data_IF_401329054245
#
_entry.id   IF_401329054245
#
_cell.length_a   1.000
_cell.length_b   1.000
_cell.length_c   1.000
_cell.angle_alpha   90.00
_cell.angle_beta   90.00
_cell.angle_gamma   90.00
#
_symmetry.space_group_name_H-M   'P 1'
#
loop_
_entity.id
_entity.type
_entity.pdbx_description
1 polymer ?
#
# COMPACT_ATOMS: atom_id res chain seq x y z
N UNK A 1 10.01 -19.16 -3.19
CA UNK A 1 8.25 -19.13 -2.61
C UNK A 1 8.69 -19.92 -1.39
N UNK A 2 7.60 -19.59 -0.76
CA UNK A 2 7.48 -19.90 0.69
C UNK A 2 7.16 -21.40 0.79
N UNK A 3 7.67 -22.54 1.57
CA UNK A 3 7.45 -23.52 1.80
C UNK A 3 5.69 -23.45 2.13
N UNK A 4 5.14 -24.77 1.50
CA UNK A 4 3.33 -24.68 2.57
C UNK A 4 3.27 -24.66 3.98
N UNK A 5 4.26 -25.70 4.32
CA UNK A 5 4.59 -26.17 5.81
C UNK A 5 5.05 -25.18 6.76
N UNK A 6 5.94 -24.40 6.31
CA UNK A 6 6.87 -23.45 7.05
C UNK A 6 6.09 -22.14 7.09
N UNK A 7 5.11 -21.46 5.43
CA UNK A 7 4.05 -20.85 5.78
C UNK A 7 3.13 -20.91 6.63
N UNK A 8 2.52 -22.13 7.18
CA UNK A 8 1.18 -22.94 7.75
C UNK A 8 1.59 -23.09 9.11
N UNK A 9 3.29 -23.15 9.75
CA UNK A 9 3.59 -22.54 10.83
C UNK A 9 3.38 -21.83 11.11
N UNK A 10 4.20 -20.88 10.32
CA UNK A 10 4.07 -19.10 10.93
C UNK A 10 2.99 -18.70 11.65
N UNK A 11 1.90 -19.04 10.57
CA UNK A 11 0.29 -18.27 10.58
C UNK A 11 0.01 -18.93 11.59
N UNK A 12 -0.08 -20.17 12.07
CA UNK A 12 -0.62 -21.20 13.25
C UNK A 12 0.40 -20.81 14.74
N UNK A 13 1.23 -19.98 14.77
CA UNK A 13 1.89 -19.90 15.66
C UNK A 13 1.40 -18.63 16.32
N UNK A 14 1.27 -17.46 15.09
CA UNK A 14 0.39 -16.01 15.41
C UNK A 14 -0.95 -17.07 15.94
N UNK A 15 -1.51 -17.53 14.90
CA UNK A 15 -3.27 -17.59 15.47
C UNK A 15 -3.63 -18.67 16.72
N UNK A 16 -2.34 -18.78 17.52
CA UNK A 16 -2.68 -19.12 18.96
C UNK A 16 -2.55 -18.45 19.75
N UNK A 17 -2.30 -17.26 19.64
CA UNK A 17 -1.89 -15.73 20.61
C UNK A 17 -2.74 -14.89 19.85
N UNK A 18 -3.13 -14.43 19.20
CA UNK A 18 -4.45 -13.91 17.91
C UNK A 18 -5.12 -14.47 17.25
N UNK A 19 -6.27 -15.07 17.80
CA UNK A 19 -7.50 -15.93 17.23
C UNK A 19 -7.86 -15.18 15.68
N UNK A 20 -8.47 -15.94 15.42
CA UNK A 20 -9.51 -14.90 13.92
C UNK A 20 -10.20 -14.20 14.62
N UNK A 21 -10.81 -12.95 13.98
CA UNK A 21 -11.42 -11.64 14.74
C UNK A 21 -13.17 -12.29 14.13
N UNK A 22 -13.33 -12.69 14.93
CA UNK A 22 -14.80 -12.69 14.88
C UNK A 22 -15.91 -12.09 14.73
N UNK A 23 -16.14 -11.37 13.87
CA UNK A 23 -17.10 -10.30 13.16
C UNK A 23 -16.79 -9.47 11.95
N UNK A 24 -17.58 -8.51 11.72
CA UNK A 24 -17.20 -7.69 10.99
C UNK A 24 -16.23 -6.14 11.60
N UNK A 25 -14.57 -7.12 10.77
CA UNK A 25 -14.13 -6.16 11.08
C UNK A 25 -13.66 -4.46 10.09
N UNK A 26 -12.69 -3.57 11.05
CA UNK A 26 -13.38 -2.23 10.64
C UNK A 26 -12.55 -2.19 9.73
N UNK A 27 -12.96 -2.60 8.09
CA UNK A 27 -13.01 -3.05 6.80
C UNK A 27 -12.70 -1.49 6.16
N UNK A 28 -13.06 -0.63 6.74
CA UNK A 28 -12.80 1.01 5.99
C UNK A 28 -11.35 1.38 6.50
N UNK A 29 -11.15 2.42 5.33
CA UNK A 29 -10.25 4.17 5.64
C UNK A 29 -10.65 4.76 4.57
N UNK A 30 -10.70 5.66 5.09
CA UNK A 30 -11.17 7.28 3.98
C UNK A 30 -12.34 6.79 3.17
N UNK A 31 -12.33 6.86 1.91
CA UNK A 31 -13.59 6.19 1.00
C UNK A 31 -13.18 4.98 0.73
N UNK A 32 -12.06 4.07 1.19
CA UNK A 32 -12.07 2.62 0.56
C UNK A 32 -12.44 1.53 1.60
N UNK A 33 -12.76 0.46 1.04
CA UNK A 33 -13.34 -0.52 1.80
C UNK A 33 -11.71 -1.81 1.54
N UNK A 34 -11.00 -1.86 2.35
CA UNK A 34 -10.30 -3.36 2.06
C UNK A 34 -10.40 -4.32 2.58
N UNK A 35 -10.36 -4.99 1.85
CA UNK A 35 -10.63 -6.97 2.11
C UNK A 35 -9.98 -7.49 2.97
N UNK A 36 -8.59 -7.21 2.65
CA UNK A 36 -7.09 -7.68 3.38
C UNK A 36 -7.50 -7.27 4.87
N UNK A 37 -8.06 -6.57 5.15
CA UNK A 37 -8.73 -6.34 6.58
C UNK A 37 -9.72 -6.90 7.51
N UNK A 38 -10.49 -7.08 6.78
CA UNK A 38 -10.99 -8.39 7.40
C UNK A 38 -10.52 -9.75 8.09
N UNK A 39 -10.54 -9.90 9.55
CA UNK A 39 -10.26 -10.56 10.01
C UNK A 39 -10.51 -12.37 9.80
N UNK A 40 -11.48 -12.42 8.64
CA UNK A 40 -11.62 -13.99 7.77
C UNK A 40 -11.78 -13.64 6.81
N UNK A 41 -11.37 -14.35 5.48
CA UNK A 41 -12.19 -14.78 4.42
C UNK A 41 -12.58 -15.89 4.24
N UNK A 42 -13.34 -16.32 3.28
CA UNK A 42 -14.03 -17.22 2.67
C UNK A 42 -12.78 -18.58 2.12
N UNK A 43 -13.11 -19.09 2.07
CA UNK A 43 -12.43 -20.55 1.12
C UNK A 43 -13.21 -20.31 0.07
N UNK A 44 -12.75 -21.14 -1.27
CA UNK A 44 -13.82 -21.17 -2.80
C UNK A 44 -13.65 -22.82 -2.14
N UNK A 45 -14.47 -23.01 -3.00
CA UNK A 45 -15.12 -24.72 -2.78
C UNK A 45 -14.81 -25.24 -3.93
N UNK A 46 -13.46 -26.04 -3.48
CA UNK A 46 -12.75 -27.21 -4.84
C UNK A 46 -11.66 -26.55 -4.80
N UNK A 47 -10.65 -25.99 -4.34
CA UNK A 47 -9.98 -25.04 -4.49
C UNK A 47 -8.81 -24.68 -2.95
N UNK A 48 -7.97 -25.88 -2.99
CA UNK A 48 -6.93 -25.85 -2.01
C UNK A 48 -6.00 -24.43 -1.75
N UNK A 49 -5.95 -24.08 -3.14
CA UNK A 49 -5.40 -22.29 -2.93
C UNK A 49 -6.02 -21.77 -3.69
N UNK A 50 -6.69 -20.36 -2.55
CA UNK A 50 -7.44 -19.56 -2.96
C UNK A 50 -6.95 -18.33 -4.10
N UNK A 51 -5.63 -17.73 -3.86
CA UNK A 51 -4.79 -16.57 -4.54
C UNK A 51 -3.46 -16.97 -4.03
N UNK A 52 -2.35 -16.04 -4.24
CA UNK A 52 -1.09 -15.64 -4.43
C UNK A 52 -0.81 -14.80 -3.57
N UNK A 53 0.09 -13.95 -2.69
CA UNK A 53 0.56 -13.00 -1.88
C UNK A 53 1.90 -13.12 -2.43
N UNK A 54 2.27 -11.84 -3.05
CA UNK A 54 3.72 -11.03 -3.21
C UNK A 54 4.63 -10.16 -2.88
N UNK A 55 5.91 -10.34 -2.30
CA UNK A 55 6.13 -8.96 -2.34
C UNK A 55 6.89 -9.21 -3.51
N UNK A 56 7.14 -7.36 -3.76
CA UNK A 56 8.48 -7.03 -4.49
C UNK A 56 9.11 -5.93 -4.29
N UNK A 57 10.60 -5.67 -4.62
CA UNK A 57 10.89 -4.44 -4.23
C UNK A 57 10.78 -3.03 -5.11
N UNK A 58 11.47 -1.97 -4.64
CA UNK A 58 11.04 -0.71 -5.27
C UNK A 58 11.26 -0.86 -7.24
N UNK A 59 12.11 -1.89 -7.34
CA UNK A 59 12.20 -2.04 -8.42
C UNK A 59 11.44 -2.78 -9.53
N UNK A 60 10.55 -3.48 -8.84
CA UNK A 60 9.12 -4.24 -9.48
C UNK A 60 10.04 -5.66 -10.18
N UNK A 61 10.51 -6.35 -8.71
CA UNK A 61 11.10 -7.44 -8.76
C UNK A 61 10.38 -7.79 -8.02
N UNK A 62 10.11 -9.50 -8.49
CA UNK A 62 9.39 -10.31 -7.39
C UNK A 62 10.54 -10.70 -6.36
N UNK A 63 10.49 -10.97 -4.77
CA UNK A 63 11.90 -11.06 -3.78
C UNK A 63 10.44 -12.02 -3.21
N UNK A 64 9.28 -12.19 -2.66
CA UNK A 64 9.11 -13.05 -2.09
C UNK A 64 7.56 -13.67 -2.76
N UNK A 65 6.83 -14.68 -2.40
CA UNK A 65 5.95 -14.99 -2.00
C UNK A 65 5.32 -16.25 -1.70
N UNK A 66 3.82 -16.07 -1.29
CA UNK A 66 3.40 -17.15 -0.51
C UNK A 66 1.69 -17.72 -1.10
N UNK A 67 1.34 -18.66 -0.80
CA UNK A 67 0.20 -19.61 -1.28
C UNK A 67 -1.02 -19.16 -0.23
N UNK A 68 -2.00 -18.44 -1.18
CA UNK A 68 -3.09 -17.80 0.19
C UNK A 68 -4.11 -19.38 -0.26
N UNK A 69 -4.24 -19.62 0.79
CA UNK A 69 -4.92 -21.38 0.95
C UNK A 69 -6.19 -20.77 1.72
N UNK A 70 -6.39 -19.36 2.40
CA UNK A 70 -7.52 -18.59 2.41
C UNK A 70 -7.49 -17.29 2.01
N UNK A 71 -8.54 -16.42 1.91
CA UNK A 71 -8.26 -15.14 1.23
C UNK A 71 -6.98 -14.81 2.27
N UNK A 72 -6.75 -13.09 1.60
CA UNK A 72 -5.80 -12.42 2.36
C UNK A 72 -6.02 -12.26 3.82
N UNK A 73 -5.23 -12.52 4.51
CA UNK A 73 -4.80 -11.83 6.16
C UNK A 73 -4.02 -11.32 6.67
N UNK A 74 -3.87 -10.63 7.67
CA UNK A 74 -2.39 -9.76 7.96
C UNK A 74 -1.48 -10.78 8.47
N UNK A 75 -1.91 -12.44 8.34
CA UNK A 75 -0.45 -13.43 9.17
C UNK A 75 0.06 -13.10 8.01
N UNK A 76 -0.75 -13.29 6.59
CA UNK A 76 0.29 -13.16 5.30
C UNK A 76 1.07 -12.59 5.05
N UNK A 77 0.24 -10.99 5.24
CA UNK A 77 1.46 -10.00 5.01
C UNK A 77 2.67 -9.65 5.75
N UNK A 78 2.54 -10.00 7.62
CA UNK A 78 3.33 -10.55 7.98
C UNK A 78 4.79 -11.57 7.81
N UNK A 79 3.91 -12.89 7.18
CA UNK A 79 5.62 -13.20 6.72
C UNK A 79 6.30 -12.96 6.00
N UNK A 80 5.29 -11.60 5.03
CA UNK A 80 6.13 -10.80 4.17
C UNK A 80 6.89 -9.67 4.66
N UNK A 81 6.30 -9.40 5.54
CA UNK A 81 7.38 -8.41 6.46
C UNK A 81 8.39 -8.89 6.95
N UNK A 82 8.36 -10.02 8.06
CA UNK A 82 9.46 -10.92 8.40
C UNK A 82 10.43 -10.69 6.95
N UNK A 83 10.49 -11.33 6.00
CA UNK A 83 11.10 -11.59 5.02
C UNK A 83 11.82 -10.67 4.24
N UNK A 84 10.95 -9.24 4.23
CA UNK A 84 11.75 -7.65 3.75
C UNK A 84 12.44 -7.37 5.43
N UNK A 85 12.27 -7.80 6.47
CA UNK A 85 13.63 -7.50 7.59
C UNK A 85 14.35 -8.01 7.20
N UNK A 86 14.35 -9.46 7.10
CA UNK A 86 15.76 -10.37 6.38
C UNK A 86 16.22 -9.88 5.14
N UNK A 87 15.81 -9.13 4.91
CA UNK A 87 17.02 -8.64 3.27
C UNK A 87 17.28 -7.15 3.85
N UNK A 88 16.68 -6.69 4.93
CA UNK A 88 17.28 -5.35 5.49
C UNK A 88 16.86 -4.32 5.13
N UNK A 89 15.44 -4.49 4.23
CA UNK A 89 14.73 -3.59 4.20
C UNK A 89 13.98 -2.40 5.27
N UNK A 90 14.76 -0.75 4.68
CA UNK A 90 14.09 -0.39 5.94
C UNK A 90 12.77 0.40 6.18
N UNK A 91 12.07 -0.09 4.75
CA UNK A 91 10.61 0.79 4.11
C UNK A 91 9.55 -0.42 4.11
N UNK A 92 8.48 -0.88 4.55
CA UNK A 92 7.09 -2.14 4.67
C UNK A 92 5.87 -0.64 4.02
N UNK A 93 6.19 -1.29 2.67
CA UNK A 93 4.86 -0.88 2.09
C UNK A 93 3.38 -1.70 1.68
N UNK A 94 2.62 -1.38 2.40
CA UNK A 94 1.41 -2.22 2.36
C UNK A 94 0.41 -1.06 1.89
N UNK A 95 -0.86 -1.31 0.77
CA UNK A 95 -1.92 -0.76 1.14
C UNK A 95 -2.86 -0.10 2.24
N UNK A 96 -2.68 -1.41 3.31
CA UNK A 96 -3.59 -0.99 4.51
C UNK A 96 -2.73 -0.87 6.02
N UNK A 97 -1.28 -0.50 5.21
CA UNK A 97 -0.51 -0.25 6.16
C UNK A 97 -1.10 0.18 8.30
N UNK A 98 -2.05 1.21 7.80
CA UNK A 98 -2.65 1.61 8.59
C UNK A 98 -3.45 0.60 9.86
N UNK A 99 -3.58 -0.05 9.21
CA UNK A 99 -4.56 -1.56 9.78
C UNK A 99 -3.35 -2.41 9.99
N UNK A 100 -2.64 -2.55 9.39
CA UNK A 100 -1.82 -3.64 9.80
C UNK A 100 -0.80 -3.11 10.91
N UNK A 101 -0.14 -2.27 10.47
CA UNK A 101 1.22 -1.59 11.69
C UNK A 101 0.54 -2.04 12.85
N UNK A 102 -0.40 -1.80 13.41
CA UNK A 102 -0.84 -1.87 14.81
C UNK A 102 -1.28 -3.29 15.06
N UNK A 103 -1.56 -4.41 13.63
CA UNK A 103 -1.79 -5.33 14.47
C UNK A 103 0.12 -5.81 14.25
N UNK A 104 1.02 -5.34 13.56
CA UNK A 104 2.32 -5.73 13.80
C UNK A 104 3.03 -5.75 15.27
N UNK A 105 2.73 -4.72 15.54
CA UNK A 105 3.09 -4.51 16.83
C UNK A 105 2.64 -5.35 17.89
N UNK A 106 1.26 -5.19 17.85
CA UNK A 106 1.09 -6.40 18.43
C UNK A 106 1.45 -7.80 18.74
N UNK A 107 2.01 -8.16 17.23
CA UNK A 107 2.51 -9.27 17.27
C UNK A 107 4.01 -9.14 17.91
N UNK A 108 4.47 -8.40 17.92
CA UNK A 108 5.84 -8.03 18.62
C UNK A 108 6.16 -7.61 19.91
N UNK A 109 4.65 -7.32 20.36
CA UNK A 109 4.65 -7.60 22.00
C UNK A 109 4.51 -8.80 22.63
N UNK A 110 4.10 -9.84 21.45
CA UNK A 110 3.45 -11.10 22.07
C UNK A 110 4.42 -12.50 21.94
N UNK A 111 5.17 -11.89 20.95
CA UNK A 111 6.46 -12.21 20.37
C UNK A 111 7.37 -11.18 20.11
N UNK A 112 8.54 -11.51 21.09
CA UNK A 112 9.74 -10.91 21.60
C UNK A 112 10.92 -11.03 20.01
N UNK A 113 10.83 -12.19 19.21
CA UNK A 113 11.43 -12.06 18.07
C UNK A 113 10.88 -12.06 16.96
N UNK A 114 9.90 -11.08 17.29
CA UNK A 114 8.78 -10.30 16.10
C UNK A 114 9.19 -8.59 16.49
N UNK A 115 9.38 -8.28 17.46
CA UNK A 115 9.83 -6.86 17.87
C UNK A 115 10.52 -6.20 16.65
N UNK A 116 11.72 -6.81 16.23
CA UNK A 116 12.44 -6.03 15.75
C UNK A 116 12.21 -5.62 14.62
N UNK A 117 10.79 -6.20 13.78
CA UNK A 117 10.11 -5.45 12.69
C UNK A 117 9.46 -4.38 12.90
N UNK A 118 9.10 -3.95 13.73
CA UNK A 118 8.17 -2.39 13.79
C UNK A 118 9.22 -1.40 15.02
N UNK A 119 10.72 -1.98 15.05
CA UNK A 119 11.32 -1.23 15.53
C UNK A 119 12.60 -0.54 14.27
N UNK A 120 13.00 -1.47 13.81
CA UNK A 120 14.01 -1.28 12.71
C UNK A 120 13.16 -0.75 11.15
N UNK A 121 12.28 -1.55 11.37
CA UNK A 121 11.71 -0.79 9.66
C UNK A 121 10.14 0.09 9.89
N UNK A 122 9.89 0.80 8.77
CA UNK A 122 9.10 1.66 8.94
C UNK A 122 7.60 1.71 8.05
N UNK A 123 6.65 2.19 9.11
CA UNK A 123 5.21 1.71 7.82
C UNK A 123 5.50 2.91 6.70
N UNK A 124 4.81 2.12 5.08
CA UNK A 124 4.73 3.23 4.28
C UNK A 124 3.54 2.69 3.22
N UNK A 125 2.87 4.01 3.00
CA UNK A 125 1.99 3.96 2.24
C UNK A 125 2.21 4.63 0.93
N UNK A 126 1.97 4.31 -0.30
CA UNK A 126 2.56 4.68 -1.21
C UNK A 126 1.96 5.94 -1.76
N UNK A 127 2.17 6.34 -3.05
CA UNK A 127 1.20 7.73 -3.27
C UNK A 127 -0.09 7.55 -3.72
N UNK A 128 -0.40 6.29 -4.96
CA UNK A 128 -1.60 6.58 -5.54
C UNK A 128 -2.53 5.98 -4.09
N UNK A 129 -1.73 4.86 -3.23
CA UNK A 129 -3.10 3.91 -2.35
C UNK A 129 -3.10 4.76 -1.53
N UNK A 130 -2.71 5.51 -0.78
CA UNK A 130 -2.96 7.09 0.28
C UNK A 130 -3.83 7.57 0.18
N UNK A 131 -3.82 7.81 -1.31
CA UNK A 131 -5.34 8.89 -1.84
C UNK A 131 -6.15 8.75 -1.85
N UNK A 132 -6.77 7.23 -1.71
CA UNK A 132 -7.92 6.23 -1.01
C UNK A 132 -8.22 6.66 0.79
N UNK A 133 -6.76 6.83 1.43
CA UNK A 133 -7.46 6.68 2.81
C UNK A 133 -7.71 7.91 3.30
N UNK A 134 -8.20 7.54 4.80
CA UNK A 134 -8.16 9.33 5.75
C UNK A 134 -7.23 10.37 5.81
N UNK A 135 -8.01 11.37 5.94
CA UNK A 135 -7.28 12.08 6.69
C UNK A 135 -5.83 12.23 7.17
N UNK A 136 -6.17 11.21 8.05
CA UNK A 136 -5.33 11.40 9.55
C UNK A 136 -4.52 9.99 8.56
N UNK A 137 -4.59 9.16 7.93
CA UNK A 137 -3.97 8.02 7.71
C UNK A 137 -2.84 8.92 6.50
N UNK A 138 -3.17 9.30 5.40
CA UNK A 138 -2.79 9.75 4.88
C UNK A 138 -1.44 10.60 5.82
N UNK A 139 -1.30 11.75 6.62
CA UNK A 139 -0.81 12.17 7.70
C UNK A 139 0.41 11.32 8.06
N UNK A 140 -0.46 10.39 8.87
CA UNK A 140 0.61 9.24 9.56
C UNK A 140 1.63 8.04 9.12
N UNK A 141 0.98 7.62 7.49
CA UNK A 141 1.26 6.66 7.19
C UNK A 141 1.82 6.93 5.81
N UNK A 142 2.48 8.61 5.05
CA UNK A 142 2.36 8.59 3.73
C UNK A 142 3.90 8.57 3.79
N UNK A 143 4.61 7.37 2.60
CA UNK A 143 5.73 7.72 2.74
C UNK A 143 6.66 8.71 2.21
N UNK A 144 6.22 9.80 1.72
CA UNK A 144 7.05 10.83 1.15
C UNK A 144 7.70 12.38 2.08
N UNK A 145 6.84 11.67 3.44
CA UNK A 145 7.65 12.34 4.47
C UNK A 145 8.99 11.37 4.82
N UNK A 146 9.21 10.64 4.80
CA UNK A 146 10.69 9.51 5.21
C UNK A 146 11.73 9.71 4.42
N UNK A 147 12.82 9.82 5.01
CA UNK A 147 14.02 10.42 4.09
C UNK A 147 14.70 9.31 3.45
N UNK A 148 14.24 9.22 2.16
CA UNK A 148 15.27 7.52 1.81
C UNK A 148 13.70 7.00 1.42
N UNK A 149 12.54 7.26 1.43
CA UNK A 149 11.39 6.76 0.90
C UNK A 149 10.80 6.53 -0.22
N UNK A 150 12.11 7.10 -1.31
CA UNK A 150 11.38 7.34 -3.11
C UNK A 150 10.44 8.05 -3.35
N UNK A 151 10.61 8.89 -4.47
CA UNK A 151 9.42 8.66 -5.01
C UNK A 151 8.52 7.79 -5.61
N UNK A 152 8.24 7.13 -4.75
CA UNK A 152 7.35 5.71 -5.53
C UNK A 152 6.34 5.84 -5.38
N UNK A 153 5.83 5.15 -6.80
CA UNK A 153 4.49 5.41 -7.37
C UNK A 153 3.77 4.56 -6.78
N UNK A 154 3.68 3.08 -5.76
CA UNK A 154 3.54 1.89 -5.43
C UNK A 154 2.55 1.15 -6.66
N UNK A 155 2.43 1.45 -7.83
CA UNK A 155 2.07 0.59 -8.94
C UNK A 155 3.08 -0.65 -9.47
N UNK A 156 3.83 -0.42 -8.83
CA UNK A 156 5.09 -1.54 -9.40
C UNK A 156 4.86 -2.82 -8.82
N UNK A 157 4.09 -2.83 -7.72
CA UNK A 157 3.46 -4.29 -7.18
C UNK A 157 2.07 -4.76 -8.39
N UNK A 158 1.55 -4.15 -8.56
CA UNK A 158 0.16 -3.89 -9.49
C UNK A 158 0.47 -4.27 -10.79
N UNK A 159 1.81 -3.87 -11.37
CA UNK A 159 2.22 -4.36 -12.47
C UNK A 159 3.39 -6.02 -12.24
N UNK A 160 3.52 -6.27 -11.68
CA UNK A 160 3.69 -7.52 -10.79
C UNK A 160 2.23 -8.48 -10.31
N UNK A 161 1.34 -7.68 -9.95
CA UNK A 161 -0.31 -8.82 -10.12
C UNK A 161 -0.64 -8.96 -11.82
N UNK A 162 -0.61 -7.92 -12.55
CA UNK A 162 -1.00 -7.95 -13.89
C UNK A 162 -0.47 -8.95 -14.42
N UNK A 163 0.83 -8.79 -14.57
CA UNK A 163 1.58 -10.30 -15.13
C UNK A 163 0.91 -11.38 -14.45
N UNK A 164 1.10 -11.72 -13.28
CA UNK A 164 0.72 -12.94 -12.29
C UNK A 164 -0.24 -13.26 -12.67
N UNK A 165 -1.45 -12.18 -12.82
CA UNK A 165 -3.08 -12.80 -12.87
C UNK A 165 -3.10 -13.95 -13.86
N UNK A 166 -2.53 -13.98 -15.46
CA UNK A 166 -2.54 -14.91 -16.31
C UNK A 166 -2.41 -16.16 -15.82
N UNK A 167 -1.79 -16.45 -14.48
CA UNK A 167 -1.27 -17.63 -14.15
C UNK A 167 -2.59 -18.17 -13.15
N UNK A 168 -3.38 -17.41 -12.75
CA UNK A 168 -4.75 -17.89 -11.81
C UNK A 168 -5.76 -18.71 -12.52
N UNK A 169 -6.17 -18.34 -14.07
CA UNK A 169 -6.55 -20.02 -14.74
C UNK A 169 -5.69 -21.01 -14.92
N UNK A 170 -4.36 -20.85 -15.16
CA UNK A 170 -3.92 -22.14 -15.35
C UNK A 170 -3.56 -22.83 -14.78
N UNK A 171 -3.20 -22.26 -13.42
CA UNK A 171 -2.71 -23.11 -12.25
C UNK A 171 -3.71 -23.21 -11.15
N UNK A 172 -5.13 -22.90 -11.00
CA UNK A 172 -6.10 -23.33 -10.79
C UNK A 172 -6.05 -24.68 -10.28
N UNK A 173 -6.33 -25.47 -11.26
CA UNK A 173 -6.54 -27.37 -10.92
C UNK A 173 -5.28 -27.69 -10.69
N UNK A 174 -3.92 -27.35 -10.45
CA UNK A 174 -2.71 -28.09 -11.04
C UNK A 174 -2.46 -28.58 -9.08
N UNK A 175 -1.90 -30.09 -9.00
CA UNK A 175 -1.62 -30.20 -8.01
C UNK A 175 -0.91 -28.80 -7.12
N UNK A 176 -0.49 -28.83 -5.85
CA UNK A 176 0.23 -28.27 -5.33
C UNK A 176 1.91 -27.94 -5.33
N UNK A 177 2.62 -29.22 -6.00
CA UNK A 177 3.75 -28.98 -6.27
C UNK A 177 3.63 -28.40 -7.86
N UNK A 178 3.26 -29.31 -8.53
CA UNK A 178 3.49 -28.66 -10.34
C UNK A 178 3.22 -26.96 -9.97
N UNK A 179 1.81 -26.77 -9.38
CA UNK A 179 1.73 -25.01 -9.30
C UNK A 179 2.91 -24.28 -8.51
N UNK A 180 3.63 -25.07 -7.43
CA UNK A 180 4.55 -24.03 -7.29
C UNK A 180 6.19 -24.21 -8.39
N UNK A 181 6.19 -24.87 -9.05
CA UNK A 181 6.96 -24.44 -9.86
C UNK A 181 7.11 -24.23 -11.06
N UNK A 182 5.75 -23.99 -11.20
CA UNK A 182 4.84 -23.12 -12.38
C UNK A 182 5.05 -21.62 -12.31
N UNK A 183 4.56 -21.56 -10.97
CA UNK A 183 4.59 -20.20 -10.53
C UNK A 183 6.27 -19.58 -9.97
N UNK A 184 6.56 -20.12 -9.63
CA UNK A 184 8.21 -19.85 -9.53
C UNK A 184 9.03 -20.14 -10.67
N UNK A 185 9.18 -20.57 -12.06
CA UNK A 185 9.37 -20.20 -13.05
C UNK A 185 8.57 -19.15 -13.62
N UNK A 186 7.57 -18.73 -13.44
CA UNK A 186 6.96 -17.46 -14.16
C UNK A 186 7.53 -16.53 -13.23
N UNK A 187 7.91 -16.83 -12.15
CA UNK A 187 8.50 -15.48 -11.10
C UNK A 187 9.79 -15.10 -11.45
N UNK A 188 10.82 -16.69 -11.87
CA UNK A 188 12.02 -16.54 -12.14
C UNK A 188 11.84 -15.69 -13.66
N UNK A 189 11.14 -16.22 -14.87
CA UNK A 189 11.11 -15.60 -15.84
C UNK A 189 11.18 -13.83 -15.98
N UNK A 190 10.12 -13.41 -15.04
CA UNK A 190 9.24 -12.57 -15.43
C UNK A 190 10.78 -11.35 -14.50
N UNK A 191 11.16 -12.03 -13.37
CA UNK A 191 12.62 -11.49 -12.55
C UNK A 191 13.45 -10.76 -14.08
N UNK A 192 14.14 -11.96 -14.27
CA UNK A 192 15.39 -12.11 -15.66
C UNK A 192 14.71 -11.19 -16.41
N UNK A 193 13.54 -10.99 -17.10
CA UNK A 193 13.29 -9.83 -17.85
C UNK A 193 12.95 -8.46 -17.72
N UNK A 194 12.90 -8.29 -16.21
CA UNK A 194 13.17 -6.75 -15.33
C UNK A 194 14.63 -7.09 -15.20
N UNK A 195 15.42 -7.63 -14.66
CA UNK A 195 17.13 -7.65 -14.68
C UNK A 195 17.58 -7.17 -15.50
N UNK A 196 16.99 -7.82 -17.12
CA UNK A 196 18.01 -7.13 -18.60
C UNK A 196 17.29 -5.96 -18.62
N UNK A 197 16.10 -5.46 -18.71
CA UNK A 197 16.09 -4.02 -18.78
C UNK A 197 15.92 -2.62 -17.49
N UNK A 198 17.03 -3.58 -16.58
CA UNK A 198 17.06 -2.49 -15.22
C UNK A 198 18.39 -1.97 -15.42
N UNK A 199 19.07 -1.61 -16.31
CA UNK A 199 20.19 -0.36 -16.40
C UNK A 199 19.60 0.53 -17.28
N UNK A 200 18.98 0.41 -17.95
CA UNK A 200 18.03 1.27 -19.03
C UNK A 200 17.12 1.97 -18.50
N UNK A 201 16.22 1.47 -16.89
CA UNK A 201 15.17 1.95 -16.33
C UNK A 201 15.73 2.66 -15.41
N UNK A 202 17.17 2.04 -14.84
CA UNK A 202 17.61 2.93 -13.80
C UNK A 202 18.38 4.76 -14.33
N UNK A 203 18.85 4.21 -15.64
CA UNK A 203 19.44 5.55 -16.31
C UNK A 203 18.58 6.32 -16.82
N UNK A 204 17.08 6.13 -17.08
CA UNK A 204 16.14 6.91 -17.75
C UNK A 204 15.20 7.66 -16.05
N UNK A 205 15.14 6.89 -14.80
CA UNK A 205 14.90 7.01 -14.10
C UNK A 205 15.41 8.21 -12.87
N UNK A 206 16.73 8.35 -13.01
CA UNK A 206 18.00 9.03 -12.86
C UNK A 206 18.04 10.40 -13.88
N UNK A 207 17.61 10.18 -14.87
CA UNK A 207 17.69 11.39 -15.79
C UNK A 207 15.78 12.13 -15.60
N UNK A 208 14.49 11.39 -15.09
CA UNK A 208 13.73 11.81 -14.78
C UNK A 208 13.73 12.56 -13.27
N UNK A 209 14.56 11.93 -12.53
CA UNK A 209 14.74 12.87 -10.92
C UNK A 209 15.67 14.08 -10.87
N UNK A 210 16.67 13.79 -12.10
CA UNK A 210 17.18 15.49 -12.03
C UNK A 210 16.46 16.33 -12.48
N UNK A 211 15.78 16.53 -13.76
CA UNK A 211 14.55 17.43 -14.62
C UNK A 211 13.20 17.24 -12.94
N UNK A 212 12.73 16.72 -12.52
CA UNK A 212 11.81 16.56 -11.75
C UNK A 212 11.94 17.40 -10.23
N UNK A 213 13.30 17.26 -9.92
CA UNK A 213 13.72 17.90 -8.75
C UNK A 213 14.23 19.09 -9.28
N UNK A 214 14.26 20.07 -10.39
CA UNK A 214 14.15 21.40 -10.69
C UNK A 214 12.80 21.80 -10.47
N UNK A 215 12.19 21.21 -11.10
CA UNK A 215 10.63 21.73 -11.24
C UNK A 215 9.88 21.46 -9.55
N UNK A 216 10.19 20.67 -9.02
CA UNK A 216 10.06 20.78 -7.92
C UNK A 216 9.90 21.25 -6.95
N UNK A 217 11.73 22.14 -6.79
CA UNK A 217 12.21 23.27 -6.53
C UNK A 217 11.39 24.85 -6.57
N UNK A 218 11.03 24.89 -7.52
CA UNK A 218 10.81 26.06 -8.25
C UNK A 218 8.86 25.89 -7.37
N UNK A 219 8.47 24.86 -7.97
CA UNK A 219 6.73 24.80 -6.82
C UNK A 219 7.42 24.91 -5.59
N UNK A 220 8.20 24.39 -5.01
CA UNK A 220 7.95 24.54 -3.66
C UNK A 220 8.43 25.66 -3.44
N UNK A 221 9.27 26.27 -3.97
CA UNK A 221 9.62 27.97 -3.47
C UNK A 221 8.43 28.98 -3.82
N UNK A 222 7.44 28.57 -5.03
CA UNK A 222 6.20 29.58 -5.21
C UNK A 222 5.18 28.92 -4.05
N UNK A 223 5.08 27.57 -3.67
CA UNK A 223 4.50 27.15 -2.28
C UNK A 223 4.73 27.99 -1.01
N UNK A 224 5.76 27.75 -0.87
CA UNK A 224 6.19 28.90 0.71
C UNK A 224 6.27 30.37 0.81
N UNK A 225 6.31 30.39 -0.29
CA UNK A 225 5.86 32.56 -0.74
C UNK A 225 4.85 32.69 -0.53
N UNK A 226 3.91 32.11 -1.54
CA UNK A 226 2.49 32.01 -1.49
C UNK A 226 1.68 31.81 -0.03
N UNK A 227 2.25 30.61 1.05
CA UNK A 227 1.58 30.52 2.27
C UNK A 227 2.53 31.30 3.25
N UNK A 228 3.47 32.05 3.06
CA UNK A 228 4.37 32.67 4.11
C UNK A 228 5.29 31.81 4.77
N UNK A 229 5.46 30.53 4.61
CA UNK A 229 6.00 29.43 5.20
C UNK A 229 7.34 29.65 4.80
N UNK A 230 8.57 29.42 6.03
CA UNK A 230 9.92 29.07 6.05
C UNK A 230 10.18 28.05 5.13
N UNK A 231 11.29 27.80 4.46
CA UNK A 231 11.84 26.71 4.25
C UNK A 231 12.19 25.26 5.26
N UNK A 232 12.48 25.62 5.99
CA UNK A 232 12.72 24.99 7.42
C UNK A 232 11.33 24.80 8.45
N UNK A 233 10.45 25.33 8.17
CA UNK A 233 9.34 24.78 9.20
C UNK A 233 8.36 23.59 8.54
N UNK A 234 8.16 23.07 7.58
CA UNK A 234 7.61 21.98 6.72
C UNK A 234 8.12 20.80 8.13
N UNK A 235 9.00 20.24 8.56
CA UNK A 235 8.85 19.61 9.68
C UNK A 235 8.43 19.30 10.56
N UNK A 236 8.50 21.07 11.22
CA UNK A 236 7.62 21.35 12.51
C UNK A 236 6.31 20.81 12.08
N UNK A 237 5.76 21.66 11.04
CA UNK A 237 4.60 22.09 10.67
C UNK A 237 4.06 20.30 10.69
N UNK A 238 4.64 19.77 9.77
CA UNK A 238 4.45 18.13 9.31
C UNK A 238 3.89 16.81 11.25
N UNK A 239 5.14 17.17 12.08
CA UNK A 239 4.84 16.86 13.13
C UNK A 239 3.68 17.34 14.17
N UNK A 240 2.89 18.89 14.02
CA UNK A 240 2.10 19.41 14.53
C UNK A 240 0.99 18.20 13.61
N UNK A 241 0.71 18.08 12.51
CA UNK A 241 -0.29 17.78 12.27
C UNK A 241 -0.21 16.12 12.39
N UNK A 242 1.09 15.81 12.35
CA UNK A 242 0.84 13.93 12.67
C UNK A 242 0.39 14.02 14.20
N UNK A 243 0.70 14.92 15.34
CA UNK A 243 0.16 15.01 16.58
C UNK A 243 -1.37 14.99 16.27
N UNK A 244 -2.05 15.97 15.36
CA UNK A 244 -3.32 16.10 15.52
C UNK A 244 -3.99 14.87 14.77
N UNK A 245 -3.19 14.58 13.87
CA UNK A 245 -3.82 12.91 13.28
C UNK A 245 -4.30 11.89 14.42
N UNK A 246 -3.68 11.44 15.36
CA UNK A 246 -2.83 10.55 16.30
C UNK A 246 -4.28 10.90 17.78
N UNK A 247 -4.37 12.42 17.99
CA UNK A 247 -5.56 12.74 18.71
C UNK A 247 -7.04 12.40 18.13
N UNK A 248 -7.07 12.59 16.64
CA UNK A 248 -8.68 12.32 15.64
C UNK A 248 -8.78 11.30 15.83
N UNK A 249 -7.87 9.89 15.45
CA UNK A 249 -7.43 9.00 15.25
C UNK A 249 -8.02 8.56 16.71
N UNK A 250 -7.91 8.89 18.23
CA UNK A 250 -8.00 8.17 19.72
C UNK A 250 -9.41 8.59 19.86
N UNK A 251 -9.73 10.02 19.34
CA UNK A 251 -11.01 10.14 19.52
C UNK A 251 -12.33 9.39 18.78
N UNK A 252 -11.80 8.95 17.49
CA UNK A 252 -12.81 8.15 17.10
C UNK A 252 -12.61 6.78 18.02
N UNK A 253 -12.23 6.31 18.47
CA UNK A 253 -11.89 5.38 19.30
C UNK A 253 -13.26 4.88 20.39
N UNK A 254 -13.41 6.08 20.17
CA UNK A 254 -15.10 6.48 21.32
C UNK A 254 -16.02 6.22 20.31
N UNK A 255 -17.02 5.17 20.70
CA UNK A 255 -18.02 4.19 19.62
C UNK A 255 -19.16 5.15 19.36
N UNK A 256 -19.03 5.95 18.38
CA UNK A 256 -20.21 6.77 18.43
C UNK A 256 -19.96 6.79 16.64
N UNK A 257 -20.42 5.99 16.49
CA UNK A 257 -20.50 5.41 14.89
C UNK A 257 -21.61 6.18 13.75
N UNK A 258 -22.65 7.34 13.95
CA UNK A 258 -23.18 7.95 13.80
C UNK A 258 -22.39 9.04 13.08
N UNK A 259 -21.59 9.86 14.20
CA UNK A 259 -21.21 10.68 14.01
C UNK A 259 -19.46 10.77 13.19
N UNK A 260 -18.89 9.26 13.06
CA UNK A 260 -17.90 8.86 11.95
C UNK A 260 -18.73 8.99 10.80
N UNK A 261 -19.75 8.17 10.76
CA UNK A 261 -20.88 7.93 9.67
C UNK A 261 -20.56 9.59 8.65
N UNK A 262 -21.18 10.51 9.51
CA UNK A 262 -21.61 11.73 9.34
C UNK A 262 -20.47 12.68 9.05
N UNK A 263 -18.84 12.43 9.58
CA UNK A 263 -18.19 13.23 9.14
C UNK A 263 -17.58 12.41 8.14
N UNK A 264 -17.41 10.88 7.36
CA UNK A 264 -17.37 10.54 6.23
C UNK A 264 -18.33 10.70 5.30
N UNK A 265 -19.28 11.22 5.50
CA UNK A 265 -20.14 11.90 4.16
C UNK A 265 -19.99 12.92 3.93
N UNK A 266 -19.73 14.53 5.06
CA UNK A 266 -19.13 15.27 4.51
C UNK A 266 -17.73 15.45 4.28
N UNK A 267 -16.97 14.71 4.85
CA UNK A 267 -15.68 14.69 3.56
C UNK A 267 -15.89 13.96 2.53
N UNK A 268 -16.65 13.13 1.98
CA UNK A 268 -16.75 12.90 0.76
C UNK A 268 -17.67 14.19 -0.16
N UNK A 269 -18.71 14.79 0.10
CA UNK A 269 -19.27 15.97 -0.54
C UNK A 269 -18.47 16.94 -0.50
N UNK A 270 -17.66 17.21 0.68
CA UNK A 270 -16.90 18.19 0.27
C UNK A 270 -15.40 17.67 -0.50
N UNK A 271 -15.08 16.51 -0.82
CA UNK A 271 -14.43 16.24 -2.08
C UNK A 271 -14.65 16.70 -3.16
N UNK A 272 -16.32 15.85 -3.45
CA UNK A 272 -17.21 16.03 -4.51
C UNK A 272 -17.24 17.60 -5.14
N UNK A 273 -17.19 18.67 -3.98
CA UNK A 273 -17.43 20.02 -4.72
C UNK A 273 -16.12 20.53 -4.59
N UNK A 274 -14.75 20.30 -4.36
CA UNK A 274 -13.72 20.60 -4.46
C UNK A 274 -13.47 19.97 -5.82
N UNK A 275 -14.28 18.97 -6.30
CA UNK A 275 -13.22 17.77 -7.73
C UNK A 275 -14.87 18.69 -8.83
N UNK A 276 -16.28 18.92 -8.22
CA UNK A 276 -16.88 20.22 -9.37
C UNK A 276 -16.39 21.44 -9.08
N UNK A 277 -15.96 21.94 -8.12
CA UNK A 277 -15.11 23.43 -8.34
C UNK A 277 -13.46 23.55 -9.61
N UNK A 278 -13.18 22.87 -9.21
CA UNK A 278 -12.16 22.30 -9.93
C UNK A 278 -12.64 22.33 -11.75
N UNK A 279 -13.70 21.19 -11.80
CA UNK A 279 -13.92 20.91 -13.25
C UNK A 279 -14.75 21.90 -14.33
N UNK A 280 -15.58 22.99 -13.01
CA UNK A 280 -15.92 24.52 -12.81
C UNK A 280 -15.09 25.26 -13.48
N UNK A 281 -14.10 25.53 -12.64
CA UNK A 281 -12.67 26.58 -13.58
C UNK A 281 -12.06 25.83 -14.76
N UNK A 282 -12.34 24.51 -15.09
CA UNK A 282 -11.71 23.99 -16.14
C UNK A 282 -12.78 24.58 -17.39
N UNK A 283 -13.60 24.19 -16.84
CA UNK A 283 -15.24 24.78 -18.18
C UNK A 283 -15.13 26.44 -18.65
N UNK A 284 -14.64 26.86 -17.59
CA UNK A 284 -15.10 28.60 -17.87
C UNK A 284 -13.27 29.12 -18.13
N UNK A 285 -11.94 28.34 -17.99
CA UNK A 285 -10.88 28.55 -18.71
C UNK A 285 -10.64 27.75 -19.32
N UNK A 286 -11.33 27.17 -20.26
CA UNK A 286 -11.53 26.78 -21.43
C UNK A 286 -12.01 27.15 -22.40
N UNK A 287 -12.88 27.85 -22.49
CA UNK A 287 -14.04 28.62 -23.90
C UNK A 287 -13.08 29.72 -23.96
N UNK A 288 -11.64 29.70 -23.09
CA UNK A 288 -10.92 30.85 -24.28
C UNK A 288 -9.69 30.42 -25.15
N UNK A 289 -9.19 28.83 -24.90
CA UNK A 289 -7.85 28.38 -25.97
C UNK A 289 -8.15 26.97 -26.28
N UNK A 290 -8.90 26.91 -27.49
CA UNK A 290 -8.20 25.65 -28.38
C UNK A 290 -9.23 24.34 -28.22
N UNK A 291 -9.22 23.89 -29.93
CA UNK A 291 -10.26 22.99 -29.80
C UNK A 291 -9.07 21.60 -29.59
N UNK A 292 -9.36 20.68 -28.89
CA UNK A 292 -8.85 19.35 -29.66
C UNK A 292 -9.58 18.62 -29.30
N UNK A 293 -10.20 16.71 -30.02
CA UNK A 293 -11.22 16.04 -29.83
C UNK A 293 -10.16 15.00 -29.11
N UNK A 294 -10.51 13.75 -28.30
CA UNK A 294 -9.85 12.98 -28.23
C UNK A 294 -10.92 11.77 -27.63
N UNK A 295 -11.24 10.65 -28.51
CA UNK A 295 -12.03 9.59 -28.79
C UNK A 295 -11.37 8.47 -27.48
N UNK A 296 -12.54 8.02 -26.94
CA UNK A 296 -12.25 7.23 -26.05
C UNK A 296 -12.08 5.62 -26.67
N UNK A 297 -11.43 5.02 -26.37
CA UNK A 297 -12.12 3.01 -26.37
C UNK A 297 -11.31 2.58 -25.53
N UNK A 298 -11.72 1.11 -25.22
CA UNK A 298 -12.31 0.75 -23.89
C UNK A 298 -11.23 0.09 -22.83
#
# INVERSE_FOLDING_TARGET
MAYDDSQLEHISKIEKKIPKAKGKGDDLCGSSTWKAAKGETSSKRNLDITGLEMMSCTHGTVVYSANLFKGEIFKHTHLQHLKSHEMGTKFFCNDVVCKYWPFAIKVGHLFPEYQQLTKDMKPFLSRFHGLGHSWTCRVLYNGHWEKGGADMLGEEQEQVFSYMARLGATTKHQSKASRRDDVTSAILYFNSEKEKRMVTALCLWMNRAKERSLLYRKKLQNTLEHRDVKEEEPPSILDRLKKQAKLVNSKILTNDWDKQLLQKELEGECHMLKVLQARNANFFGKFFQERMFFLHFL
#
